data_IF_233008841000
#
_entry.id   IF_233008841000
#
_cell.length_a   1.000
_cell.length_b   1.000
_cell.length_c   1.000
_cell.angle_alpha   90.00
_cell.angle_beta   90.00
_cell.angle_gamma   90.00
#
_symmetry.space_group_name_H-M   'P 1'
#
loop_
_entity.id
_entity.type
_entity.pdbx_description
1 polymer ?
#
# COMPACT_ATOMS: atom_id res chain seq x y z
N UNK A 1 -37.99 -35.48 13.86
CA UNK A 1 -37.52 -34.88 12.33
C UNK A 1 -37.49 -33.06 12.50
N UNK A 2 -37.63 -32.95 13.82
CA UNK A 2 -37.42 -31.50 14.26
C UNK A 2 -35.68 -31.06 14.12
N UNK A 3 -35.03 -31.68 14.64
CA UNK A 3 -33.63 -31.02 14.61
C UNK A 3 -33.11 -30.31 12.93
N UNK A 4 -33.47 -31.66 12.38
CA UNK A 4 -33.35 -31.24 10.86
C UNK A 4 -33.95 -29.83 10.41
N UNK A 5 -34.72 -29.41 10.68
CA UNK A 5 -35.26 -28.01 10.11
C UNK A 5 -34.78 -26.36 11.14
N UNK A 6 -34.27 -27.14 12.19
CA UNK A 6 -33.54 -26.57 13.15
C UNK A 6 -32.09 -25.97 12.74
N UNK A 7 -31.38 -27.34 12.02
CA UNK A 7 -30.19 -27.02 11.50
C UNK A 7 -30.26 -26.47 9.94
N UNK A 8 -31.42 -26.59 9.20
CA UNK A 8 -31.76 -26.18 7.94
C UNK A 8 -31.80 -24.44 8.47
N UNK A 9 -32.34 -23.98 9.14
CA UNK A 9 -32.22 -22.52 9.63
C UNK A 9 -30.90 -22.08 9.98
N UNK A 10 -30.07 -22.98 10.61
CA UNK A 10 -29.11 -21.80 11.22
C UNK A 10 -28.37 -21.78 10.35
N UNK A 11 -27.90 -22.77 9.09
CA UNK A 11 -27.47 -22.70 7.59
C UNK A 11 -28.14 -21.36 6.62
N UNK A 12 -29.66 -21.26 6.80
CA UNK A 12 -29.75 -20.01 6.05
C UNK A 12 -29.51 -18.81 6.85
N UNK A 13 -29.40 -18.81 7.82
CA UNK A 13 -28.99 -17.96 9.16
C UNK A 13 -27.48 -17.23 8.76
N UNK A 14 -26.91 -18.68 8.61
CA UNK A 14 -25.00 -18.07 8.09
C UNK A 14 -24.80 -17.77 7.35
N UNK A 15 -25.65 -18.49 6.10
CA UNK A 15 -25.74 -18.15 4.52
C UNK A 15 -25.79 -16.78 4.47
N UNK A 16 -27.18 -16.08 5.29
CA UNK A 16 -27.44 -14.61 4.93
C UNK A 16 -26.53 -13.83 5.58
N UNK A 17 -25.55 -13.61 7.28
CA UNK A 17 -24.52 -13.26 7.51
C UNK A 17 -23.57 -12.81 6.59
N UNK A 18 -22.88 -14.01 6.07
CA UNK A 18 -22.09 -13.99 5.00
C UNK A 18 -22.27 -13.28 3.68
N UNK A 19 -23.17 -13.41 3.25
CA UNK A 19 -23.75 -12.54 2.13
C UNK A 19 -24.12 -11.33 2.53
N UNK A 20 -24.35 -10.71 3.77
CA UNK A 20 -25.08 -9.00 4.33
C UNK A 20 -23.44 -8.88 4.44
N UNK A 21 -22.65 -9.62 4.58
CA UNK A 21 -20.72 -8.75 5.22
C UNK A 21 -20.03 -8.85 3.65
N UNK A 22 -20.36 -9.90 2.85
CA UNK A 22 -20.12 -9.80 1.11
C UNK A 22 -20.51 -8.04 0.60
N UNK A 23 -21.86 -7.76 0.77
CA UNK A 23 -22.23 -6.45 0.53
C UNK A 23 -21.63 -5.39 0.75
N UNK A 24 -21.25 -5.36 2.31
CA UNK A 24 -21.20 -4.38 3.04
C UNK A 24 -19.82 -3.87 2.50
N UNK A 25 -18.76 -5.00 2.30
CA UNK A 25 -16.88 -5.24 1.91
C UNK A 25 -17.23 -4.76 0.38
N UNK A 26 -17.99 -4.96 -0.39
CA UNK A 26 -18.25 -4.47 -1.99
C UNK A 26 -17.95 -2.86 -2.09
N UNK A 27 -18.72 -2.29 -1.22
CA UNK A 27 -18.93 -0.66 -0.70
C UNK A 27 -17.25 -0.31 -0.23
N UNK A 28 -16.86 -0.69 0.53
CA UNK A 28 -15.56 -0.57 1.23
C UNK A 28 -14.58 -0.50 0.25
N UNK A 29 -14.64 -0.76 -1.30
CA UNK A 29 -13.30 -1.38 -2.03
C UNK A 29 -12.56 -2.90 -1.52
N UNK A 30 -13.36 -3.38 -0.38
CA UNK A 30 -12.56 -4.71 -0.37
C UNK A 30 -12.97 -5.69 -0.98
N UNK A 31 -12.22 -6.58 -1.09
CA UNK A 31 -12.32 -8.09 -1.88
C UNK A 31 -13.63 -9.00 -0.64
N UNK A 32 -14.40 -9.02 -1.54
CA UNK A 32 -15.89 -9.66 -1.74
C UNK A 32 -15.98 -10.75 -0.83
N UNK A 33 -15.31 -11.76 -1.58
CA UNK A 33 -14.53 -13.10 -1.07
C UNK A 33 -14.17 -13.30 -0.01
N UNK A 34 -13.11 -12.44 0.10
CA UNK A 34 -12.47 -12.42 1.76
C UNK A 34 -13.66 -12.42 2.57
N UNK A 35 -14.19 -11.24 2.48
CA UNK A 35 -15.29 -10.86 3.86
C UNK A 35 -16.73 -11.85 3.30
N UNK A 36 -17.03 -12.64 2.57
CA UNK A 36 -18.00 -13.78 2.57
C UNK A 36 -17.58 -14.90 3.78
N UNK A 37 -16.20 -15.58 3.48
CA UNK A 37 -16.08 -16.38 4.43
C UNK A 37 -15.51 -16.00 5.91
N UNK A 38 -15.02 -14.70 6.19
CA UNK A 38 -15.45 -14.06 7.66
C UNK A 38 -16.44 -14.26 7.83
N UNK A 39 -17.88 -13.69 7.39
CA UNK A 39 -18.83 -13.43 7.86
C UNK A 39 -19.86 -14.79 7.80
N UNK A 40 -19.16 -15.77 6.70
CA UNK A 40 -19.97 -17.06 7.01
C UNK A 40 -19.51 -17.94 8.36
N UNK A 41 -17.74 -17.74 8.93
CA UNK A 41 -17.69 -18.53 9.82
C UNK A 41 -17.66 -17.95 11.25
N UNK A 42 -17.65 -16.70 11.03
CA UNK A 42 -17.33 -15.86 12.48
C UNK A 42 -18.90 -15.20 13.04
N UNK A 43 -20.06 -15.00 11.93
CA UNK A 43 -21.16 -14.90 11.99
C UNK A 43 -21.39 -12.98 12.21
N UNK A 44 -21.83 -12.44 13.47
CA UNK A 44 -22.12 -11.12 13.76
C UNK A 44 -20.36 -10.50 14.17
N UNK A 45 -19.36 -11.44 14.42
CA UNK A 45 -17.60 -10.95 14.15
C UNK A 45 -17.22 -10.42 12.78
N UNK A 46 -17.91 -10.95 11.98
CA UNK A 46 -17.66 -10.31 10.82
C UNK A 46 -17.95 -8.91 10.66
N UNK A 47 -18.96 -8.58 10.92
CA UNK A 47 -19.47 -7.15 10.82
C UNK A 47 -18.25 -6.21 12.08
N UNK A 48 -18.27 -6.83 12.91
CA UNK A 48 -17.40 -6.20 14.38
C UNK A 48 -16.22 -6.18 13.80
N UNK A 49 -15.61 -7.31 12.93
CA UNK A 49 -13.98 -6.67 12.83
C UNK A 49 -14.33 -5.60 11.51
N UNK A 50 -15.30 -5.90 10.63
CA UNK A 50 -15.84 -4.42 9.54
C UNK A 50 -15.48 -3.46 10.03
N UNK A 51 -15.89 -3.20 11.28
CA UNK A 51 -15.82 -1.96 12.25
C UNK A 51 -14.52 -1.43 12.53
N UNK A 52 -13.85 -2.60 13.28
CA UNK A 52 -12.67 -3.16 13.69
C UNK A 52 -11.47 -2.84 12.68
N UNK A 53 -11.74 -3.09 11.45
CA UNK A 53 -10.76 -2.98 10.44
C UNK A 53 -10.08 -1.72 9.61
N UNK A 54 -10.61 -0.41 9.78
CA UNK A 54 -9.98 0.72 9.39
C UNK A 54 -9.21 0.86 9.70
N UNK A 55 -8.04 0.16 10.96
CA UNK A 55 -7.36 0.38 11.24
C UNK A 55 -5.98 -0.54 10.37
N UNK A 56 -6.31 -1.46 9.67
CA UNK A 56 -5.45 -2.31 9.21
C UNK A 56 -5.18 -2.11 7.26
N UNK A 57 -5.67 -1.91 6.91
CA UNK A 57 -5.84 -1.39 5.63
C UNK A 57 -4.83 -0.41 4.83
N UNK A 58 -3.54 -0.46 5.06
CA UNK A 58 -2.50 -0.20 4.08
C UNK A 58 -2.06 -1.14 3.06
N UNK A 59 -1.80 -1.09 1.96
CA UNK A 59 -1.31 -1.33 0.85
C UNK A 59 -1.78 -2.77 0.02
N UNK A 60 -2.38 -2.47 -1.03
CA UNK A 60 -1.35 -2.72 -1.94
C UNK A 60 -2.23 -2.41 -3.31
N UNK A 61 -1.76 -1.49 -4.47
CA UNK A 61 -1.79 -1.15 -5.60
C UNK A 61 -0.94 -0.31 -6.56
N UNK A 62 0.16 -0.87 -6.57
CA UNK A 62 1.57 -0.61 -7.35
C UNK A 62 1.14 -1.64 -8.28
N UNK A 63 0.34 -1.19 -9.64
CA UNK A 63 0.88 -2.25 -10.80
C UNK A 63 -0.07 -1.42 -11.96
N UNK A 64 -0.23 -0.80 -12.97
CA UNK A 64 -0.63 -0.95 -13.99
C UNK A 64 0.44 -1.00 -14.98
N UNK A 65 0.63 -2.17 -15.41
CA UNK A 65 1.53 -2.14 -16.62
C UNK A 65 1.26 -1.23 -17.96
N UNK A 66 1.98 0.01 -17.87
CA UNK A 66 1.93 0.91 -18.79
C UNK A 66 2.65 0.38 -20.51
N UNK A 67 2.21 0.04 -21.17
CA UNK A 67 2.57 -0.91 -22.23
C UNK A 67 3.29 0.66 -22.82
N UNK A 68 4.87 0.35 -22.96
CA UNK A 68 5.73 1.92 -23.08
C UNK A 68 5.56 1.56 -24.76
N UNK A 69 5.31 2.45 -25.94
CA UNK A 69 5.84 2.90 -26.76
C UNK A 69 7.25 2.73 -27.32
N UNK A 70 7.61 1.72 -27.67
CA UNK A 70 8.89 1.36 -28.58
C UNK A 70 9.74 2.55 -28.69
N UNK A 71 11.06 2.13 -27.94
CA UNK A 71 12.34 2.37 -28.61
C UNK A 71 13.03 4.08 -28.28
N UNK A 72 13.69 4.26 -27.26
CA UNK A 72 14.88 4.93 -27.27
C UNK A 72 16.27 4.17 -27.15
N UNK A 73 17.44 3.95 -27.42
CA UNK A 73 18.42 3.23 -27.61
C UNK A 73 18.64 2.94 -26.16
N UNK A 74 19.49 1.43 -25.59
CA UNK A 74 20.02 1.99 -23.95
C UNK A 74 21.20 2.18 -23.47
N UNK A 75 20.73 3.73 -22.95
CA UNK A 75 21.55 4.36 -22.39
C UNK A 75 21.90 3.22 -21.05
N UNK A 76 23.14 3.11 -20.44
CA UNK A 76 23.46 2.30 -19.63
C UNK A 76 22.97 3.43 -18.20
N UNK A 77 21.44 4.10 -18.30
CA UNK A 77 21.22 4.53 -16.73
C UNK A 77 21.16 3.56 -15.89
N UNK A 78 21.68 3.85 -14.90
CA UNK A 78 22.06 2.94 -13.69
C UNK A 78 20.56 3.53 -13.05
N UNK A 79 19.36 3.17 -13.35
CA UNK A 79 18.22 4.10 -12.97
C UNK A 79 18.88 3.83 -11.06
N UNK A 80 19.39 4.18 -10.34
CA UNK A 80 19.25 4.60 -9.04
C UNK A 80 18.32 4.63 -8.43
N UNK A 81 17.51 3.66 -7.31
CA UNK A 81 16.10 3.77 -6.96
C UNK A 81 16.17 4.39 -5.28
N UNK A 82 15.98 5.05 -5.56
CA UNK A 82 15.84 5.76 -4.03
C UNK A 82 14.66 5.32 -2.82
N UNK A 83 14.70 5.68 -1.76
CA UNK A 83 13.78 5.57 -1.10
C UNK A 83 14.30 6.28 0.53
N UNK A 84 12.70 6.93 1.00
CA UNK A 84 13.34 8.22 1.74
C UNK A 84 12.25 7.56 3.01
N UNK A 85 12.42 8.33 3.88
CA UNK A 85 11.58 8.35 5.11
C UNK A 85 10.91 9.43 5.35
N UNK A 86 9.50 9.78 5.12
CA UNK A 86 8.22 11.05 5.47
C UNK A 86 8.83 11.86 6.25
N UNK A 87 7.89 12.42 6.75
CA UNK A 87 7.84 13.34 7.77
C UNK A 87 7.38 12.55 8.95
N UNK A 88 6.47 11.90 8.15
CA UNK A 88 5.77 10.76 9.46
C UNK A 88 6.28 9.12 9.60
N UNK A 89 7.81 9.05 9.92
CA UNK A 89 8.55 8.06 9.41
C UNK A 89 8.33 6.57 8.87
N UNK A 90 7.72 6.95 7.51
CA UNK A 90 7.45 5.92 6.96
C UNK A 90 7.73 5.57 5.36
N UNK A 91 8.62 4.76 5.09
CA UNK A 91 9.30 4.33 3.96
C UNK A 91 8.50 4.40 2.97
N UNK A 92 8.67 5.14 1.83
CA UNK A 92 8.67 5.30 0.97
C UNK A 92 9.62 4.71 -0.72
N UNK A 93 9.14 5.07 -1.52
CA UNK A 93 10.04 3.94 -2.75
C UNK A 93 9.95 3.20 -3.25
N UNK A 94 10.68 2.47 -3.99
CA UNK A 94 11.02 2.76 -5.29
C UNK A 94 11.12 3.89 -5.80
N UNK A 95 12.10 5.42 -5.86
CA UNK A 95 11.61 6.70 -7.01
C UNK A 95 12.83 6.88 -7.27
N UNK A 96 12.49 7.20 -8.72
CA UNK A 96 14.08 8.02 -9.44
C UNK A 96 14.43 8.82 -9.07
N UNK A 97 15.57 9.79 -8.99
CA UNK A 97 16.01 11.03 -8.78
C UNK A 97 14.97 11.71 -9.58
N UNK A 98 14.53 11.78 -10.63
CA UNK A 98 13.74 12.95 -10.70
C UNK A 98 12.11 13.24 -10.10
N UNK A 99 12.08 12.03 -9.30
CA UNK A 99 10.79 12.35 -8.56
C UNK A 99 11.26 12.30 -6.79
N UNK A 100 12.71 12.04 -6.58
CA UNK A 100 13.26 12.11 -5.41
C UNK A 100 13.48 13.85 -5.33
N UNK A 101 13.78 14.57 -6.15
CA UNK A 101 14.12 16.08 -6.17
C UNK A 101 12.34 16.73 -6.10
N UNK A 102 11.32 16.25 -6.84
CA UNK A 102 10.27 16.87 -6.80
C UNK A 102 9.79 16.85 -5.43
N UNK A 103 9.76 15.41 -4.85
CA UNK A 103 9.41 15.40 -3.34
C UNK A 103 10.15 16.42 -2.09
N UNK A 104 11.74 16.80 -2.49
CA UNK A 104 12.23 17.10 -1.34
C UNK A 104 11.71 18.91 -1.79
N UNK A 105 11.43 19.33 -3.05
CA UNK A 105 11.14 20.76 -3.81
C UNK A 105 9.55 20.84 -2.64
N UNK A 106 8.60 19.93 -2.86
CA UNK A 106 7.07 19.62 -1.81
C UNK A 106 7.18 19.28 -0.36
N UNK A 107 8.51 19.69 0.00
CA UNK A 107 9.14 19.92 1.61
C UNK A 107 8.46 18.15 2.30
N UNK A 108 8.34 17.22 1.31
CA UNK A 108 7.45 16.07 1.81
C UNK A 108 9.09 15.08 2.51
N UNK A 109 10.76 15.53 2.27
CA UNK A 109 11.80 15.12 2.29
C UNK A 109 12.42 16.78 3.31
N UNK A 110 12.65 16.33 4.21
CA UNK A 110 13.28 17.08 5.00
C UNK A 110 15.45 17.15 5.08
N UNK A 111 15.84 17.91 5.82
CA UNK A 111 17.02 17.74 5.69
C UNK A 111 17.85 16.66 6.66
N UNK A 112 16.77 16.31 7.56
CA UNK A 112 16.63 15.44 8.67
C UNK A 112 16.26 13.95 8.22
N UNK A 113 15.36 13.55 7.24
CA UNK A 113 14.84 12.64 6.58
C UNK A 113 16.38 11.73 6.17
N UNK A 114 15.78 10.69 6.20
CA UNK A 114 17.08 9.18 5.94
C UNK A 114 16.53 8.66 4.41
N UNK A 115 16.93 9.17 3.58
CA UNK A 115 17.55 8.24 2.36
C UNK A 115 18.16 6.94 2.45
N UNK A 116 18.07 6.32 1.78
CA UNK A 116 19.04 4.91 0.90
C UNK A 116 18.60 4.89 -0.14
N UNK A 117 19.73 3.91 -0.70
CA UNK A 117 19.86 3.83 -2.24
C UNK A 117 20.83 2.41 -2.41
N UNK A 118 20.48 1.64 -3.33
CA UNK A 118 21.05 0.06 -3.58
C UNK A 118 22.52 0.64 -3.65
N UNK A 119 23.57 -0.38 -3.26
CA UNK A 119 24.92 0.01 -2.59
C UNK A 119 25.16 1.00 -1.43
N UNK A 120 24.07 1.33 -1.00
CA UNK A 120 24.20 2.03 0.09
C UNK A 120 24.30 0.77 1.59
N UNK A 121 25.16 0.88 2.61
CA UNK A 121 25.75 -0.28 3.42
C UNK A 121 24.20 0.24 4.31
N UNK A 122 24.14 1.67 5.12
CA UNK A 122 23.02 2.11 5.84
C UNK A 122 22.39 3.24 5.74
N UNK A 123 21.39 3.53 6.34
CA UNK A 123 20.32 4.63 5.66
C UNK A 123 21.17 5.88 6.35
N UNK A 124 21.34 6.89 5.40
CA UNK A 124 21.93 8.23 5.38
C UNK A 124 21.02 9.19 5.73
N UNK A 125 21.22 10.26 6.42
CA UNK A 125 20.49 11.44 6.14
C UNK A 125 20.49 12.45 5.29
N UNK A 126 19.91 12.95 4.69
CA UNK A 126 20.03 13.91 3.66
C UNK A 126 21.01 14.68 3.80
N UNK A 127 21.11 15.63 4.86
CA UNK A 127 22.38 16.15 5.64
C UNK A 127 23.89 15.63 5.58
N UNK A 128 23.50 14.39 5.77
CA UNK A 128 24.57 13.58 5.53
C UNK A 128 24.85 13.12 4.41
N UNK A 129 24.49 13.48 2.94
CA UNK A 129 24.73 13.65 1.64
C UNK A 129 24.79 14.75 0.75
N UNK A 130 25.83 15.86 1.03
CA UNK A 130 26.12 16.92 0.71
C UNK A 130 26.20 16.38 -1.27
N UNK A 131 26.62 15.42 -1.41
CA UNK A 131 26.49 15.46 -3.10
C UNK A 131 25.73 15.31 -3.24
N UNK A 132 24.05 14.93 -2.83
CA UNK A 132 22.66 14.24 -3.47
C UNK A 132 22.07 15.85 -3.48
N UNK A 133 22.41 16.69 -2.00
CA UNK A 133 21.86 18.05 -2.12
C UNK A 133 22.27 19.22 -2.77
N UNK A 134 23.72 19.35 -3.39
CA UNK A 134 24.03 19.31 -4.26
C UNK A 134 22.97 19.54 -5.80
N UNK A 135 23.07 18.18 -5.77
CA UNK A 135 22.58 17.66 -7.27
C UNK A 135 21.04 18.15 -7.67
N UNK A 136 20.15 18.23 -6.14
CA UNK A 136 18.49 18.75 -6.19
C UNK A 136 18.91 20.11 -6.13
N UNK A 137 19.82 21.01 -6.00
CA UNK A 137 20.33 22.73 -5.75
C UNK A 137 20.71 22.77 -7.86
N UNK A 138 20.98 21.93 -8.22
CA UNK A 138 21.22 21.86 -9.93
C UNK A 138 20.40 21.55 -10.70
N UNK A 139 19.51 20.67 -10.30
CA UNK A 139 18.30 20.33 -11.44
C UNK A 139 17.54 21.34 -11.84
N UNK A 140 17.26 21.52 -12.66
CA UNK A 140 16.94 22.54 -13.47
C UNK A 140 15.22 22.60 -13.50
#
# INVERSE_FOLDING_TARGET
MAGKMQLLNLLLFWLFFGVLSSHLAKKEGRNPRTWFFIGLFFGAFGIAFLYLLPLFEKRKKGRKPIAQPKLLPPQPQRREFWYYLDATHRLQGPIDFDHLAKVWESEEIADHSYLWTDGMGDWKKLSELPELLQDFKTAP
#
